data_IF_565135326985
#
_entry.id   IF_565135326985
#
_cell.length_a   1.000
_cell.length_b   1.000
_cell.length_c   1.000
_cell.angle_alpha   90.00
_cell.angle_beta   90.00
_cell.angle_gamma   90.00
#
_symmetry.space_group_name_H-M   'P 1'
#
loop_
_entity.id
_entity.type
_entity.pdbx_description
1 polymer ?
#
# COMPACT_ATOMS: atom_id res chain seq x y z
N UNK A 1 12.52 7.83 8.71
CA UNK A 1 11.89 7.60 7.59
C UNK A 1 11.75 6.49 7.16
N UNK A 2 12.33 5.67 6.35
CA UNK A 2 11.77 4.37 6.02
C UNK A 2 10.63 3.75 6.51
N UNK A 3 10.54 3.23 7.81
CA UNK A 3 9.51 2.61 8.79
C UNK A 3 8.35 3.71 8.60
N UNK A 4 8.59 4.80 9.14
CA UNK A 4 7.24 5.75 8.61
C UNK A 4 6.57 5.61 7.29
N UNK A 5 7.64 6.02 6.09
CA UNK A 5 7.02 5.48 5.17
C UNK A 5 6.22 4.52 4.85
N UNK A 6 6.63 2.77 5.51
CA UNK A 6 5.76 2.14 5.33
C UNK A 6 4.39 2.35 6.27
N UNK A 7 4.56 2.36 6.80
CA UNK A 7 3.19 2.83 8.09
C UNK A 7 2.14 4.08 7.57
N UNK A 8 2.57 4.65 6.79
CA UNK A 8 2.18 5.97 5.80
C UNK A 8 1.27 5.13 4.95
N UNK A 9 1.97 4.92 4.15
CA UNK A 9 1.44 3.71 2.88
C UNK A 9 0.80 2.81 3.47
N UNK A 10 0.60 1.53 4.53
CA UNK A 10 -0.19 0.63 5.16
C UNK A 10 -1.71 1.68 5.41
N UNK A 11 -1.54 3.12 5.88
CA UNK A 11 -2.57 3.81 6.12
C UNK A 11 -3.42 4.32 5.14
N UNK A 12 -2.66 5.13 4.14
CA UNK A 12 -2.89 5.83 2.63
C UNK A 12 -3.16 5.16 1.26
N UNK A 13 -2.78 3.43 1.90
CA UNK A 13 -2.66 2.93 0.21
C UNK A 13 -4.25 3.48 -0.55
N UNK A 14 -5.09 3.57 -0.10
CA UNK A 14 -6.45 3.78 -1.18
C UNK A 14 -6.24 4.77 -1.51
N UNK A 15 -5.67 5.95 -1.38
CA UNK A 15 -5.19 7.41 -1.79
C UNK A 15 -4.54 7.66 -3.19
N UNK A 16 -4.68 8.28 -3.64
CA UNK A 16 -3.30 8.50 -4.26
C UNK A 16 -2.25 9.27 -4.03
N UNK A 17 -0.84 8.61 -4.01
CA UNK A 17 0.62 8.68 -3.15
C UNK A 17 1.30 9.08 -4.39
N UNK A 18 1.80 10.38 -4.38
CA UNK A 18 2.95 10.54 -4.79
C UNK A 18 3.94 9.98 -4.20
N UNK A 19 5.45 9.59 -4.71
CA UNK A 19 6.47 9.30 -3.81
C UNK A 19 7.49 10.29 -3.99
N UNK A 20 7.27 11.22 -5.47
CA UNK A 20 7.87 11.99 -5.27
C UNK A 20 7.75 13.28 -4.26
N UNK A 21 6.43 13.66 -4.12
CA UNK A 21 5.88 14.79 -3.54
C UNK A 21 6.10 14.43 -1.87
N UNK A 22 6.12 13.00 -1.58
CA UNK A 22 6.56 12.23 -0.06
C UNK A 22 7.96 12.65 0.13
N UNK A 23 8.57 12.44 -0.60
CA UNK A 23 10.63 12.29 -0.43
C UNK A 23 10.57 13.78 -0.21
N UNK A 24 10.12 14.84 -0.96
CA UNK A 24 9.82 16.11 -1.09
C UNK A 24 9.66 16.81 0.24
N UNK A 25 8.31 16.28 0.76
CA UNK A 25 7.96 16.63 2.16
C UNK A 25 8.96 15.94 3.59
N UNK A 26 9.71 15.08 3.17
CA UNK A 26 10.96 14.90 3.88
C UNK A 26 12.33 15.47 3.97
N UNK A 27 12.28 16.36 2.74
CA UNK A 27 13.87 17.22 2.71
C UNK A 27 14.65 15.93 1.74
N UNK A 28 13.83 15.01 1.61
CA UNK A 28 15.41 13.73 0.85
C UNK A 28 15.05 13.53 -0.39
N UNK A 29 16.10 13.18 -1.57
CA UNK A 29 15.88 12.99 -2.54
C UNK A 29 15.11 11.70 -2.81
N UNK A 30 14.01 11.62 -3.84
CA UNK A 30 13.38 10.52 -4.26
C UNK A 30 14.23 9.58 -4.88
N UNK A 31 15.47 9.77 -5.16
CA UNK A 31 16.00 8.46 -5.73
C UNK A 31 16.67 7.94 -4.08
N UNK A 32 17.24 8.46 -3.17
CA UNK A 32 17.52 8.15 -1.89
C UNK A 32 16.58 7.32 -1.17
N UNK A 33 15.22 7.99 -1.39
CA UNK A 33 14.55 7.21 -0.47
C UNK A 33 13.64 6.45 -1.38
N UNK A 34 13.51 5.76 -2.47
CA UNK A 34 13.05 4.61 -3.53
C UNK A 34 14.13 3.46 -2.87
N UNK A 35 15.59 4.03 -3.00
CA UNK A 35 16.93 2.96 -2.87
C UNK A 35 16.59 2.40 -1.37
N UNK A 36 16.61 3.39 -0.55
CA UNK A 36 16.43 3.12 0.68
C UNK A 36 14.97 2.12 1.78
N UNK A 37 14.45 2.62 0.55
CA UNK A 37 12.64 1.82 0.99
C UNK A 37 12.81 0.66 0.12
N UNK A 38 13.22 0.55 -0.66
CA UNK A 38 13.76 -0.82 -1.42
C UNK A 38 14.82 -1.83 -0.68
N UNK A 39 15.40 -1.25 0.05
CA UNK A 39 16.56 -2.43 0.59
C UNK A 39 15.73 -2.55 1.87
N UNK A 40 15.11 -1.43 2.79
CA UNK A 40 14.07 -1.98 4.03
C UNK A 40 12.35 -2.96 3.36
N UNK A 41 12.25 -2.88 2.52
CA UNK A 41 10.70 -3.28 2.42
C UNK A 41 10.92 -4.76 1.21
N UNK A 42 12.38 -4.94 0.43
CA UNK A 42 12.50 -5.45 -0.84
C UNK A 42 11.96 -5.10 -2.19
N UNK A 43 11.04 -4.24 -1.98
CA UNK A 43 10.48 -3.94 -3.16
C UNK A 43 10.14 -2.36 -3.01
N UNK A 44 10.32 -1.57 -4.47
CA UNK A 44 9.95 -0.33 -4.54
C UNK A 44 9.10 0.35 -3.75
N UNK A 45 8.81 1.55 -3.38
CA UNK A 45 7.57 2.19 -2.84
C UNK A 45 6.24 1.83 -3.35
N UNK A 46 6.11 1.93 -4.55
CA UNK A 46 4.98 2.27 -5.92
C UNK A 46 4.80 0.84 -5.80
N UNK A 47 5.65 -0.52 -5.79
CA UNK A 47 5.46 -1.90 -5.69
C UNK A 47 4.64 -2.16 -4.51
N UNK A 48 4.88 -1.76 -3.25
CA UNK A 48 4.21 -1.99 -2.00
C UNK A 48 3.13 -1.26 -2.25
N UNK A 49 2.97 0.06 -2.46
CA UNK A 49 1.39 0.47 -2.06
C UNK A 49 0.45 -0.26 -2.95
N UNK A 50 0.54 -1.05 -4.79
CA UNK A 50 0.32 -1.67 -5.52
C UNK A 50 -0.16 -2.81 -4.33
N UNK A 51 0.97 -3.31 -4.13
CA UNK A 51 0.65 -5.12 -3.25
C UNK A 51 -0.57 -5.12 -2.43
N UNK A 52 -0.24 -3.71 -1.16
CA UNK A 52 -1.59 -3.41 -0.73
C UNK A 52 -2.83 -3.64 -0.75
N UNK A 53 -2.70 -2.67 -2.17
CA UNK A 53 -4.50 -2.09 -3.25
C UNK A 53 -4.67 -3.86 -3.55
N UNK A 54 -3.72 -5.04 -3.76
CA UNK A 54 -4.05 -5.72 -3.92
C UNK A 54 -4.64 -6.76 -3.42
N UNK A 55 -4.00 -6.77 -1.93
CA UNK A 55 -4.34 -7.88 -1.00
C UNK A 55 -5.97 -7.10 -0.61
N UNK A 56 -6.16 -5.95 -0.32
CA UNK A 56 -7.28 -5.31 -0.17
C UNK A 56 -8.43 -5.37 -0.64
N UNK A 57 -8.04 -5.84 -1.94
CA UNK A 57 -9.02 -6.00 -3.12
C UNK A 57 -9.33 -7.58 -3.04
N UNK A 58 -8.51 -8.30 -3.26
CA UNK A 58 -8.54 -10.02 -2.57
C UNK A 58 -9.37 -10.13 -1.50
N UNK A 59 -9.50 -9.36 -0.58
CA UNK A 59 -10.01 -9.32 0.96
C UNK A 59 -11.17 -9.45 0.46
N UNK A 60 -11.46 -8.09 -0.28
CA UNK A 60 -13.36 -7.50 -0.27
C UNK A 60 -13.73 -8.56 -1.28
N UNK A 61 -13.43 -9.13 -2.24
CA UNK A 61 -13.62 -10.26 -3.01
C UNK A 61 -14.20 -11.05 -2.51
N UNK A 62 -13.18 -12.20 -1.27
CA UNK A 62 -13.49 -13.01 -0.53
C UNK A 62 -14.53 -12.54 0.73
N UNK A 63 -15.00 -11.59 1.14
CA UNK A 63 -16.08 -11.18 1.83
C UNK A 63 -17.45 -10.66 1.28
N UNK A 64 -17.27 -10.31 -0.10
CA UNK A 64 -19.00 -10.25 -0.85
C UNK A 64 -18.94 -12.02 -1.06
N UNK A 65 -18.20 -12.63 -1.36
CA UNK A 65 -18.49 -14.11 -1.53
C UNK A 65 -19.21 -14.62 -0.69
N UNK A 66 -18.61 -14.41 0.63
CA UNK A 66 -19.03 -14.93 1.80
C UNK A 66 -20.27 -14.32 2.62
N UNK A 67 -20.55 -12.99 2.26
CA UNK A 67 -21.84 -12.79 1.95
C UNK A 67 -23.27 -12.80 1.32
N UNK A 68 -22.57 -13.53 0.01
CA UNK A 68 -23.59 -13.98 -1.09
C UNK A 68 -24.01 -15.16 -0.81
N UNK A 69 -22.78 -16.13 -0.24
CA UNK A 69 -23.40 -17.12 0.60
C UNK A 69 -24.80 -17.17 1.72
N UNK A 70 -24.46 -16.10 2.61
CA UNK A 70 -25.36 -16.31 3.51
C UNK A 70 -26.99 -16.04 2.81
N UNK A 71 -26.77 -15.94 1.91
CA UNK A 71 -28.73 -16.34 1.36
C UNK A 71 -29.19 -17.64 1.83
N UNK A 72 -29.10 -18.36 2.75
CA UNK A 72 -29.99 -19.75 2.43
C UNK A 72 -31.49 -19.26 2.44
N UNK A 73 -31.89 -19.57 1.06
CA UNK A 73 -33.02 -19.92 0.20
C UNK A 73 -34.17 -20.59 1.39
N UNK A 74 -34.62 -20.28 2.25
CA UNK A 74 -35.98 -20.84 3.16
C UNK A 74 -37.23 -20.95 1.92
#
# INVERSE_FOLDING_TARGET
QIERAAAYFNENYNTKISIDDYAESLHISTNWFIHNFKQYAGMSPAQYILSLRMVNAQSLLERTTYNIKEFPKS
#
